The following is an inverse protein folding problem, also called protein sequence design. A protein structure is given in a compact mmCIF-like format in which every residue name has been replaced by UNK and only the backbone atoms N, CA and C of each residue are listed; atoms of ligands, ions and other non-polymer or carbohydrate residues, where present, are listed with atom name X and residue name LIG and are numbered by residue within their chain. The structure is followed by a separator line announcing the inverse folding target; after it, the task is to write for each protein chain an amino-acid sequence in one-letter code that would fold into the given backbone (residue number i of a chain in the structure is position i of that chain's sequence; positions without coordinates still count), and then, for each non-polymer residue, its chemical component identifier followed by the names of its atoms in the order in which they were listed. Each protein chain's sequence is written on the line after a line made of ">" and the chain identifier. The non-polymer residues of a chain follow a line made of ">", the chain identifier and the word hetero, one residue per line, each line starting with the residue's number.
data_IF_728448426561
#
_entry.id   IF_728448426561
#
_cell.length_a   1.000
_cell.length_b   1.000
_cell.length_c   1.000
_cell.angle_alpha   90.00
_cell.angle_beta   90.00
_cell.angle_gamma   90.00
#
_symmetry.space_group_name_H-M   'P 1'
#
loop_
_entity.id
_entity.type
_entity.pdbx_description
1 polymer ?
#
# COMPACT_ATOMS: atom_id res chain seq x y z
N UNK A 1 16.55 -6.15 13.87
CA UNK A 1 15.06 -6.40 13.80
C UNK A 1 13.70 -5.69 13.12
N UNK A 2 14.50 -4.45 13.45
CA UNK A 2 13.24 -2.66 12.71
C UNK A 2 12.96 -3.22 11.48
N UNK A 3 14.03 -3.63 10.48
CA UNK A 3 13.94 -3.40 9.12
C UNK A 3 13.47 -4.59 8.73
N UNK A 4 13.36 -5.70 9.01
CA UNK A 4 12.69 -6.62 8.90
C UNK A 4 11.42 -6.95 9.56
N UNK A 5 10.85 -6.24 10.55
CA UNK A 5 9.49 -6.07 10.95
C UNK A 5 8.98 -4.71 9.87
N UNK A 6 9.37 -4.06 9.14
CA UNK A 6 9.20 -3.25 8.15
C UNK A 6 8.66 -3.98 6.59
N UNK A 7 9.61 -4.82 6.15
CA UNK A 7 9.29 -5.97 5.27
C UNK A 7 8.42 -6.52 5.52
N UNK A 8 8.34 -7.28 6.62
CA UNK A 8 6.77 -8.38 6.63
C UNK A 8 5.80 -7.43 6.80
N UNK A 9 5.62 -6.47 7.21
CA UNK A 9 4.46 -5.36 7.23
C UNK A 9 4.74 -5.11 5.78
N UNK A 10 4.84 -5.00 4.77
CA UNK A 10 4.86 -4.22 3.69
C UNK A 10 3.89 -5.49 2.80
N UNK A 11 4.36 -7.16 3.21
CA UNK A 11 4.10 -7.96 2.67
C UNK A 11 1.97 -8.15 2.21
N UNK A 12 1.47 -7.86 3.47
CA UNK A 12 -0.14 -8.16 3.27
C UNK A 12 -0.17 -6.62 2.47
N UNK A 13 -0.03 -5.60 2.76
CA UNK A 13 -0.59 -4.27 1.37
C UNK A 13 -0.29 -4.93 0.66
N UNK A 14 0.95 -5.45 -0.31
CA UNK A 14 0.77 -5.51 -1.66
C UNK A 14 -0.12 -6.79 -1.99
N UNK A 15 0.58 -8.20 -1.28
CA UNK A 15 -0.64 -9.11 -1.32
C UNK A 15 -2.32 -9.09 -1.37
N UNK A 16 -2.62 -8.07 -0.89
CA UNK A 16 -3.76 -7.74 -0.65
C UNK A 16 -4.58 -7.15 -1.72
N UNK A 17 -3.54 -6.58 -3.34
CA UNK A 17 -3.96 -6.55 -4.32
C UNK A 17 -4.08 -7.65 -5.31
N UNK A 18 -2.58 -8.52 -5.14
CA UNK A 18 -2.40 -9.16 -5.89
C UNK A 18 -3.49 -10.61 -5.82
N UNK A 19 -3.79 -11.30 -4.50
CA UNK A 19 -4.06 -12.18 -4.03
C UNK A 19 -5.33 -12.86 -4.44
N UNK A 20 -6.66 -11.41 -4.71
CA UNK A 20 -7.70 -11.64 -4.89
C UNK A 20 -8.04 -11.61 -6.07
N UNK A 21 -7.13 -11.39 -7.11
CA UNK A 21 -7.49 -10.81 -8.58
C UNK A 21 -7.89 -12.32 -9.09
N UNK A 22 -7.71 -13.85 -9.23
CA UNK A 22 -8.25 -14.87 -9.50
C UNK A 22 -9.35 -15.25 -8.42
N UNK A 23 -10.20 -14.37 -8.03
CA UNK A 23 -11.32 -14.30 -7.00
C UNK A 23 -12.40 -13.35 -7.75
N UNK A 24 -11.62 -12.47 -8.54
CA UNK A 24 -13.25 -11.67 -9.62
C UNK A 24 -13.87 -12.09 -9.99
N UNK A 25 -13.62 -13.55 -10.51
CA UNK A 25 -15.27 -13.98 -10.96
C UNK A 25 -16.71 -14.27 -10.05
N UNK A 26 -15.68 -15.53 -8.79
CA UNK A 26 -16.56 -15.37 -7.65
C UNK A 26 -17.02 -14.17 -6.81
N UNK A 27 -15.89 -12.80 -6.39
CA UNK A 27 -16.81 -11.82 -5.60
C UNK A 27 -17.65 -11.21 -6.98
N UNK A 28 -18.08 -11.11 -8.59
CA UNK A 28 -18.67 -10.94 -9.55
C UNK A 28 -20.36 -11.26 -8.93
N UNK A 29 -19.63 -12.77 -8.77
CA UNK A 29 -21.47 -13.54 -8.66
C UNK A 29 -22.12 -13.37 -7.17
N UNK A 30 -20.87 -13.19 -6.48
CA UNK A 30 -21.49 -12.52 -4.85
C UNK A 30 -22.51 -11.79 -4.73
N UNK A 31 -22.10 -10.63 -5.32
CA UNK A 31 -22.59 -9.31 -5.10
C UNK A 31 -23.48 -9.08 -6.75
N UNK A 32 -23.34 -10.09 -7.30
CA UNK A 32 -24.53 -10.08 -8.64
C UNK A 32 -24.29 -8.44 -9.51
N UNK A 33 -23.21 -8.62 -9.63
CA UNK A 33 -22.90 -7.14 -10.67
C UNK A 33 -22.03 -7.44 -11.79
N UNK A 34 -21.67 -6.25 -12.48
CA UNK A 34 -21.14 -6.62 -13.51
C UNK A 34 -19.42 -6.69 -13.50
N UNK A 35 -18.99 -7.26 -14.97
CA UNK A 35 -17.28 -7.33 -14.42
C UNK A 35 -16.83 -5.77 -14.35
N UNK A 36 -17.56 -5.01 -15.19
CA UNK A 36 -16.45 -3.58 -14.93
C UNK A 36 -16.48 -2.96 -13.19
N UNK A 37 -18.03 -3.55 -13.06
CA UNK A 37 -18.22 -2.62 -11.62
C UNK A 37 -16.54 -3.58 -10.45
N UNK A 38 -16.24 -5.10 -10.77
CA UNK A 38 -15.40 -5.81 -9.64
C UNK A 38 -14.07 -4.96 -10.20
N UNK A 39 -13.98 -4.91 -11.47
CA UNK A 39 -12.72 -4.51 -12.01
C UNK A 39 -11.83 -3.15 -11.23
N UNK A 40 -13.52 -2.08 -10.89
CA UNK A 40 -13.05 -0.99 -10.00
C UNK A 40 -12.80 -1.20 -8.56
N UNK A 41 -12.29 -1.77 -8.32
CA UNK A 41 -11.75 -2.96 -6.90
C UNK A 41 -10.33 -2.46 -7.39
N UNK A 42 -10.11 -3.09 -8.25
CA UNK A 42 -8.60 -2.76 -8.64
C UNK A 42 -8.25 -1.00 -8.92
N UNK A 43 -8.56 -0.54 -9.55
CA UNK A 43 -8.73 0.63 -10.03
C UNK A 43 -8.85 1.88 -8.79
N UNK A 44 -9.80 1.37 -7.79
CA UNK A 44 -10.01 2.18 -6.51
C UNK A 44 -8.48 1.97 -5.66
N UNK A 45 -7.95 0.82 -5.25
CA UNK A 45 -6.98 0.80 -4.63
C UNK A 45 -6.12 1.21 -5.18
N UNK A 46 -5.28 1.30 -6.48
CA UNK A 46 -4.76 2.23 -7.22
C UNK A 46 -4.93 3.88 -7.24
N UNK A 47 -5.86 4.44 -7.19
CA UNK A 47 -6.26 5.99 -6.92
C UNK A 47 -6.32 5.59 -5.46
N UNK A 48 -6.65 5.11 -4.67
CA UNK A 48 -6.50 5.20 -2.92
C UNK A 48 -4.91 5.75 -3.07
N UNK A 49 -3.83 4.46 -3.30
CA UNK A 49 -2.47 4.75 -3.24
C UNK A 49 -1.98 6.16 -3.52
N UNK A 50 -2.31 6.25 -5.22
CA UNK A 50 -1.70 7.49 -5.73
C UNK A 50 -2.12 8.78 -5.08
N UNK A 51 -3.08 9.11 -4.33
CA UNK A 51 -3.95 10.28 -4.00
C UNK A 51 -3.79 10.49 -2.73
N UNK A 52 -3.37 9.69 -1.95
CA UNK A 52 -3.35 9.53 -0.99
C UNK A 52 -1.61 10.19 -0.70
N UNK A 53 -0.61 9.40 -1.24
CA UNK A 53 0.67 9.52 -0.72
C UNK A 53 0.78 11.10 -0.81
N UNK A 54 0.48 11.85 -1.97
CA UNK A 54 0.74 12.95 -1.63
C UNK A 54 0.88 14.22 -0.56
N UNK A 55 -0.93 13.45 0.23
CA UNK A 55 -0.85 14.55 1.71
C UNK A 55 0.13 13.47 2.84
N UNK A 56 0.50 12.38 2.73
CA UNK A 56 1.44 11.71 3.96
C UNK A 56 2.49 12.33 4.20
N UNK A 57 3.17 12.54 3.28
CA UNK A 57 4.65 13.66 3.56
C UNK A 57 4.67 14.57 4.54
N UNK A 58 3.95 15.27 4.16
CA UNK A 58 3.34 16.73 5.81
C UNK A 58 3.04 15.71 7.07
N UNK A 59 1.88 14.98 6.48
CA UNK A 59 1.56 14.21 7.68
C UNK A 59 2.83 13.58 8.37
N UNK A 60 3.53 12.81 7.67
CA UNK A 60 4.28 12.00 7.95
C UNK A 60 5.15 12.88 9.51
N UNK A 61 5.91 14.05 8.64
CA UNK A 61 6.68 14.72 8.93
C UNK A 61 6.48 15.52 10.40
N UNK A 62 4.73 15.65 10.38
CA UNK A 62 4.14 16.29 11.60
C UNK A 62 4.10 15.40 13.13
N UNK A 63 3.18 14.44 12.81
CA UNK A 63 3.43 13.34 13.71
C UNK A 63 3.53 12.32 13.89
N UNK A 64 4.82 11.85 13.11
CA UNK A 64 5.63 11.10 13.29
C UNK A 64 5.70 9.67 12.28
N UNK A 65 6.52 8.80 11.99
CA UNK A 65 6.90 8.12 10.85
C UNK A 65 5.93 6.65 11.61
N UNK A 66 6.61 6.22 13.02
CA UNK A 66 6.02 5.31 13.73
C UNK A 66 4.21 5.59 13.27
N UNK A 67 3.41 6.87 13.88
CA UNK A 67 2.84 6.95 14.12
C UNK A 67 1.37 6.80 13.01
N UNK A 68 2.11 7.48 11.98
CA UNK A 68 1.32 6.99 10.70
C UNK A 68 1.70 5.53 10.21
N UNK A 69 2.43 4.90 10.36
CA UNK A 69 2.37 3.64 9.69
C UNK A 69 1.41 2.53 10.75
N UNK A 70 1.48 2.65 12.04
CA UNK A 70 0.85 2.22 13.14
C UNK A 70 -1.02 2.51 12.40
N UNK A 71 -1.18 3.90 12.36
CA UNK A 71 -2.52 4.53 12.17
C UNK A 71 -2.93 3.80 10.84
N UNK A 72 -2.14 3.73 10.10
CA UNK A 72 -2.49 3.24 8.00
C UNK A 72 -2.83 1.57 8.74
N UNK A 73 -1.80 0.57 9.43
CA UNK A 73 -1.81 -0.67 9.69
C UNK A 73 -3.29 -0.83 10.13
N UNK A 74 -3.61 0.09 11.09
CA UNK A 74 -4.97 -0.41 11.80
C UNK A 74 -6.24 0.05 10.88
N UNK A 75 -6.00 1.01 10.16
CA UNK A 75 -6.96 1.57 8.80
C UNK A 75 -7.01 -0.10 8.21
N UNK A 76 -5.99 -0.18 7.60
CA UNK A 76 -5.78 -1.49 6.84
C UNK A 76 -6.77 -3.13 7.19
N UNK A 77 -6.61 -2.95 8.59
CA UNK A 77 -7.43 -4.47 9.69
C UNK A 77 -8.55 -4.01 9.17
N UNK A 78 -8.85 -2.27 9.43
CA UNK A 78 -10.61 -2.29 9.29
C UNK A 78 -10.99 -2.49 8.01
N UNK A 79 -10.65 -2.12 6.81
CA UNK A 79 -10.43 -1.89 5.59
C UNK A 79 -10.49 -3.62 4.78
N UNK A 80 -9.64 -4.53 5.33
CA UNK A 80 -9.50 -5.92 5.00
C UNK A 80 -10.36 -6.48 5.88
N UNK A 81 -11.30 -6.34 7.33
CA UNK A 81 -12.47 -7.03 7.40
C UNK A 81 -13.31 -6.22 6.89
N UNK A 82 -13.58 -5.39 6.52
CA UNK A 82 -14.82 -5.02 6.24
C UNK A 82 -15.28 -5.76 4.88
N UNK A 83 -13.87 -5.88 3.92
CA UNK A 83 -13.52 -6.92 2.49
C UNK A 83 -14.11 -8.43 2.94
N UNK A 84 -13.62 -8.50 3.56
CA UNK A 84 -14.18 -10.30 4.78
C UNK A 84 -15.82 -10.45 4.73
N UNK A 85 -16.09 -9.55 5.18
CA UNK A 85 -17.78 -9.54 5.68
C UNK A 85 -18.94 -9.23 5.03
N UNK A 86 -18.99 -8.14 4.01
CA UNK A 86 -19.52 -6.63 3.59
C UNK A 86 -20.50 -7.63 2.93
N UNK A 87 -22.10 -7.75 2.66
CA UNK A 87 -22.30 -8.05 1.91
C UNK A 87 -22.64 -6.74 0.27
N UNK A 88 -22.30 -5.79 0.87
CA UNK A 88 -22.74 -4.74 -0.27
C UNK A 88 -21.20 -4.49 -0.92
N UNK A 89 -21.03 -4.54 -2.39
CA UNK A 89 -20.29 -3.88 -3.42
C UNK A 89 -19.69 -2.37 -2.90
N UNK A 90 -20.40 -1.55 -2.69
CA UNK A 90 -20.24 -0.16 -2.75
C UNK A 90 -19.11 -0.12 -1.26
N UNK A 91 -19.69 -1.09 -0.02
CA UNK A 91 -19.01 -1.35 1.13
C UNK A 91 -17.45 -1.89 0.24
N UNK A 92 -17.27 -3.04 0.14
CA UNK A 92 -16.15 -3.70 -0.86
C UNK A 92 -15.13 -2.34 -1.87
N UNK A 93 -15.93 -1.91 -2.37
CA UNK A 93 -14.92 -0.64 -3.18
C UNK A 93 -14.26 0.19 -2.45
N UNK A 94 -15.30 1.00 -1.02
CA UNK A 94 -14.99 1.89 -0.63
C UNK A 94 -13.40 1.45 0.39
N UNK A 95 -13.81 0.01 1.06
CA UNK A 95 -12.66 -0.72 1.81
C UNK A 95 -11.68 -0.92 0.87
N UNK A 96 -11.80 -1.02 -0.47
CA UNK A 96 -10.22 -1.18 -1.60
C UNK A 96 -9.85 -0.53 -1.84
N UNK A 97 -10.25 1.19 -1.79
CA UNK A 97 -10.10 2.34 -1.91
C UNK A 97 -8.79 2.80 -0.39
N UNK A 98 -9.87 2.39 0.42
CA UNK A 98 -9.01 2.33 1.58
C UNK A 98 -7.74 1.88 1.80
N UNK A 99 -7.84 0.56 1.52
CA UNK A 99 -6.45 -0.47 1.44
C UNK A 99 -5.22 -0.10 0.41
N UNK A 100 -5.73 1.02 -0.05
CA UNK A 100 -4.73 1.79 -1.44
C UNK A 100 -4.28 3.00 -0.56
N UNK A 101 -4.96 3.82 0.26
CA UNK A 101 -4.82 4.60 0.98
C UNK A 101 -3.54 4.24 1.48
N UNK A 102 -3.53 3.28 2.53
CA UNK A 102 -2.72 2.57 3.71
C UNK A 102 -0.88 2.48 2.71
N UNK A 103 -1.07 1.76 1.56
CA UNK A 103 0.07 1.35 0.90
C UNK A 103 1.04 2.67 1.19
N UNK A 104 0.73 3.86 0.50
CA UNK A 104 0.98 5.20 0.60
C UNK A 104 1.73 5.27 2.38
N UNK A 105 1.16 4.93 3.20
CA UNK A 105 2.05 5.28 4.35
C UNK A 105 3.38 4.36 4.43
N UNK A 106 3.52 3.52 3.97
CA UNK A 106 5.16 2.53 3.85
C UNK A 106 5.83 3.04 2.71
N UNK A 107 5.53 3.90 1.77
CA UNK A 107 6.41 4.32 0.72
C UNK A 107 6.60 6.01 1.00
N UNK A 108 6.16 6.34 2.27
CA UNK A 108 6.50 7.39 2.44
C UNK A 108 7.24 7.52 3.50
N UNK A 109 6.33 7.03 4.87
CA UNK A 109 6.62 7.25 6.16
C UNK A 109 7.83 5.84 6.28
N UNK A 110 7.49 4.55 5.85
CA UNK A 110 8.47 3.63 5.45
C UNK A 110 10.18 3.97 5.21
N UNK A 111 9.42 4.57 3.99
CA UNK A 111 10.97 4.88 3.42
C UNK A 111 11.84 5.61 4.48
N UNK A 112 10.80 6.85 4.83
CA UNK A 112 11.70 8.44 5.32
C UNK A 112 12.59 7.56 6.53
N UNK A 113 11.46 6.87 7.63
CA UNK A 113 11.92 5.77 8.69
C UNK A 113 13.67 5.14 8.26
N UNK A 114 13.67 4.71 7.44
CA UNK A 114 15.25 3.71 6.68
C UNK A 114 15.72 4.71 6.58
N UNK A 115 15.42 5.90 6.18
CA UNK A 115 16.77 6.67 6.18
C UNK A 115 17.40 7.15 6.68
N UNK A 116 16.33 7.70 8.19
CA UNK A 116 16.69 8.61 9.65
C UNK A 116 17.30 7.46 10.65
N UNK A 117 17.01 6.32 10.07
CA UNK A 117 17.70 4.79 11.17
C UNK A 117 18.97 4.65 10.74
N UNK A 118 18.67 4.15 9.28
CA UNK A 118 19.77 2.58 8.50
C UNK A 118 21.37 3.55 7.96
N UNK A 119 22.09 3.03 8.01
CA UNK A 119 23.53 3.56 7.61
C UNK A 119 22.95 3.58 6.21
N UNK A 120 24.03 3.74 5.35
CA UNK A 120 24.11 3.79 3.62
C UNK A 120 23.88 2.48 2.90
N UNK A 121 24.40 1.95 3.50
CA UNK A 121 24.44 0.32 2.97
C UNK A 121 23.46 -0.78 3.58
N UNK A 122 22.98 -0.58 4.72
CA UNK A 122 21.81 -1.59 5.28
C UNK A 122 20.32 -0.33 5.10
N UNK A 123 20.53 0.81 4.77
CA UNK A 123 19.07 1.55 3.64
C UNK A 123 18.94 0.75 2.44
N UNK A 124 20.24 0.80 1.48
CA UNK A 124 20.06 0.10 0.19
C UNK A 124 19.86 -1.30 0.84
N UNK A 125 19.65 -2.09 1.16
CA UNK A 125 19.54 -3.09 1.51
C UNK A 125 17.78 -3.82 1.84
N UNK A 126 17.31 -3.08 2.48
CA UNK A 126 16.49 -2.81 3.10
C UNK A 126 15.18 -2.43 1.97
N UNK A 127 15.50 -1.43 1.15
CA UNK A 127 15.02 -1.06 0.20
C UNK A 127 15.04 -1.91 -0.59
N UNK A 128 15.61 -2.49 -1.19
CA UNK A 128 16.27 -3.77 -2.17
C UNK A 128 15.17 -4.80 -2.11
N UNK A 129 15.67 -5.22 -0.96
CA UNK A 129 14.30 -6.38 -0.01
C UNK A 129 12.60 -5.90 -0.08
N UNK A 130 12.07 -4.84 0.08
CA UNK A 130 10.93 -4.24 0.04
C UNK A 130 10.95 -4.16 -1.71
N UNK A 131 11.31 -3.12 -2.31
CA UNK A 131 11.33 -3.52 -3.82
C UNK A 131 11.41 -4.91 -4.48
N UNK A 132 11.88 -6.13 -3.69
CA UNK A 132 11.78 -6.94 -4.63
C UNK A 132 10.25 -8.06 -4.23
N UNK A 133 9.60 -7.80 -2.64
CA UNK A 133 8.40 -7.40 -2.30
C UNK A 133 7.18 -7.06 -3.76
N UNK A 134 7.49 -5.53 -3.98
CA UNK A 134 6.66 -5.25 -4.74
C UNK A 134 6.90 -5.38 -6.23
N UNK A 135 7.67 -6.58 -6.97
CA UNK A 135 7.67 -7.25 -7.70
C UNK A 135 7.12 -8.44 -7.97
N UNK A 136 7.47 -9.31 -6.66
CA UNK A 136 7.25 -10.40 -6.27
C UNK A 136 5.60 -10.70 -6.05
N UNK A 137 5.03 -9.59 -5.52
CA UNK A 137 3.52 -9.62 -5.57
C UNK A 137 2.37 -9.94 -6.31
N UNK A 138 2.65 -9.40 -7.87
CA UNK A 138 2.02 -9.58 -8.75
C UNK A 138 2.09 -11.14 -9.12
N UNK A 139 3.62 -11.68 -9.17
CA UNK A 139 3.69 -12.76 -10.17
C UNK A 139 3.19 -13.71 -8.96
N UNK A 140 3.67 -14.00 -8.12
CA UNK A 140 3.31 -15.15 -7.00
C UNK A 140 1.62 -14.88 -6.40
N UNK A 141 1.38 -13.65 -6.07
CA UNK A 141 -0.10 -13.45 -5.51
C UNK A 141 -1.33 -13.96 -6.41
N UNK A 142 -1.15 -14.15 -7.74
CA UNK A 142 -2.41 -14.47 -8.58
C UNK A 142 -2.25 -16.38 -8.42
N UNK A 143 -1.00 -16.71 -8.49
CA UNK A 143 -1.24 -18.01 -8.30
C UNK A 143 -1.42 -18.54 -6.86
N UNK A 144 -0.85 -17.83 -5.94
CA UNK A 144 -1.07 -18.12 -4.57
C UNK A 144 -2.86 -17.94 -4.25
N UNK A 145 -3.50 -16.95 -5.24
CA UNK A 145 -4.95 -17.02 -4.67
C UNK A 145 -5.41 -17.79 -5.76
N UNK A 146 -5.09 -17.97 -6.80
CA UNK A 146 -5.95 -19.38 -7.47
C UNK A 146 -5.79 -20.88 -6.91
N UNK A 147 -4.22 -20.79 -6.25
CA UNK A 147 -4.73 -22.14 -5.58
C UNK A 147 -5.42 -22.41 -4.23
N UNK A 148 -5.65 -20.77 -3.06
CA UNK A 148 -6.68 -21.17 -2.51
C UNK A 148 -8.60 -20.84 -2.54
N UNK A 149 -8.42 -19.77 -3.77
CA UNK A 149 -9.92 -20.11 -3.96
C UNK A 149 -10.69 -21.45 -4.43
N UNK A 150 -9.93 -22.75 -4.76
CA UNK A 150 -10.38 -23.83 -5.31
C UNK A 150 -10.98 -24.58 -4.37
N UNK A 151 -10.02 -23.87 -2.92
CA UNK A 151 -10.71 -25.02 -1.63
C UNK A 151 -11.58 -24.26 -0.76
N UNK A 152 -11.22 -23.10 -0.74
CA UNK A 152 -12.29 -21.67 -0.02
C UNK A 152 -12.68 -20.67 -0.47
N UNK A 153 -13.99 -19.68 0.13
CA UNK A 153 -14.48 -18.43 -0.31
C UNK A 153 -13.41 -17.65 -1.09
N UNK A 154 -13.33 -17.04 -1.55
CA UNK A 154 -12.23 -15.51 -1.70
C UNK A 154 -12.50 -14.75 -0.61
N UNK A 155 -14.05 -14.55 0.43
CA UNK A 155 -13.93 -14.02 2.17
C UNK A 155 -12.70 -14.11 3.28
N UNK A 156 -12.45 -15.78 2.55
CA UNK A 156 -11.05 -16.33 3.85
C UNK A 156 -9.80 -16.00 3.11
N UNK A 157 -9.57 -15.15 2.17
CA UNK A 157 -8.43 -14.47 1.52
C UNK A 157 -7.85 -13.36 2.25
N UNK A 158 -8.92 -12.58 2.71
CA UNK A 158 -9.16 -11.41 2.71
C UNK A 158 -9.15 -11.61 4.99
N UNK A 159 -10.01 -12.83 4.71
CA UNK A 159 -9.71 -13.22 6.63
C UNK A 159 -8.06 -13.98 6.89
N UNK A 160 -7.15 -14.14 6.21
CA UNK A 160 -5.96 -14.50 6.05
C UNK A 160 -5.18 -13.19 6.56
N UNK A 161 -5.40 -12.36 5.15
CA UNK A 161 -4.55 -11.02 5.30
C UNK A 161 -4.61 -10.31 6.54
N UNK A 162 -5.88 -10.35 7.62
CA UNK A 162 -6.03 -9.88 8.20
C UNK A 162 -4.98 -10.13 9.58
N UNK A 163 -5.41 -11.59 9.65
CA UNK A 163 -4.33 -12.59 10.70
C UNK A 163 -2.61 -12.17 10.77
N UNK A 164 -2.13 -12.24 8.93
CA UNK A 164 -0.87 -11.90 8.79
C UNK A 164 -0.57 -10.14 9.00
N UNK A 165 -1.32 -9.45 8.76
CA UNK A 165 -1.38 -8.03 8.71
C UNK A 165 -1.10 -7.65 10.33
N UNK A 166 -2.36 -8.27 11.06
CA UNK A 166 -2.01 -8.20 12.75
C UNK A 166 -0.96 -8.47 13.33
N UNK A 167 -0.33 -9.29 13.20
CA UNK A 167 1.04 -9.88 13.13
C UNK A 167 2.22 -8.55 12.70
N UNK A 168 2.30 -8.81 11.13
CA UNK A 168 3.02 -7.45 11.07
C UNK A 168 2.78 -6.30 11.65
N UNK A 169 2.04 -5.59 11.71
CA UNK A 169 1.43 -4.77 12.64
C UNK A 169 1.85 -4.39 14.41
N UNK A 170 1.70 -5.61 14.73
CA UNK A 170 2.60 -6.07 16.07
C UNK A 170 3.56 -5.58 16.33
N UNK A 171 4.33 -6.93 15.01
CA UNK A 171 6.34 -6.81 15.16
C UNK A 171 6.25 -5.10 14.69
N UNK A 172 5.52 -4.86 14.33
CA UNK A 172 5.96 -3.23 13.71
C UNK A 172 6.13 -2.44 14.74
N UNK A 173 5.10 -2.57 15.56
CA UNK A 173 5.09 -1.85 16.94
C UNK A 173 6.07 -2.20 17.64
N UNK A 174 6.25 -3.29 18.52
CA UNK A 174 7.19 -3.42 19.54
C UNK A 174 8.84 -3.46 18.43
N UNK A 175 9.32 -3.38 17.39
CA UNK A 175 10.59 -3.40 17.06
C UNK A 175 10.93 -2.28 16.03
N UNK A 176 9.75 -1.09 16.32
CA UNK A 176 9.91 -0.16 14.97
C UNK A 176 10.57 1.30 16.44
N UNK A 177 11.12 1.64 16.20
CA UNK A 177 11.72 2.41 17.07
C UNK A 177 11.15 3.78 16.83
N UNK A 178 10.81 5.02 18.27
CA UNK A 178 10.14 6.46 18.55
C UNK A 178 10.82 6.89 17.87
N UNK A 179 10.03 7.56 17.29
CA UNK A 179 10.70 9.19 16.53
C UNK A 179 11.58 10.23 18.04
N UNK A 180 12.43 10.24 17.25
CA UNK A 180 13.37 11.38 18.04
C UNK A 180 12.86 12.69 18.03
N UNK A 181 12.17 12.94 16.76
CA UNK A 181 12.88 14.28 16.04
C UNK A 181 10.81 14.51 15.73
N UNK A 182 10.16 15.42 16.41
CA UNK A 182 8.62 15.50 16.21
C UNK A 182 8.55 17.12 16.07
N UNK A 183 7.80 17.51 15.38
CA UNK A 183 7.47 18.81 15.01
C UNK A 183 7.75 20.05 13.72
N UNK A 184 7.98 19.32 12.68
CA UNK A 184 8.11 20.11 11.66
C UNK A 184 6.11 20.85 11.92
N UNK A 185 6.23 22.22 12.39
CA UNK A 185 4.95 22.81 11.92
C UNK A 185 4.12 22.55 11.14
N UNK A 186 3.00 22.25 10.84
CA UNK A 186 2.33 22.24 9.62
C UNK A 186 2.16 23.41 8.98
N UNK A 187 2.80 23.73 8.13
CA UNK A 187 2.21 24.98 7.28
C UNK A 187 1.83 24.69 6.27
N UNK A 188 0.51 24.78 5.89
CA UNK A 188 0.02 24.23 4.85
C UNK A 188 -0.06 25.34 3.15
N UNK A 189 0.40 26.89 4.13
CA UNK A 189 0.72 27.64 3.15
C UNK A 189 2.48 27.26 2.18
N UNK A 190 3.69 27.07 3.39
CA UNK A 190 4.81 26.42 2.87
C UNK A 190 4.38 25.21 1.99
N UNK A 191 3.38 24.14 2.55
CA UNK A 191 3.30 22.72 1.99
C UNK A 191 3.25 22.79 0.59
N UNK A 192 1.72 23.77 0.33
CA UNK A 192 1.63 24.15 -1.39
C UNK A 192 2.06 25.62 -1.68
N UNK A 193 3.22 25.69 -1.83
CA UNK A 193 4.37 26.62 -2.03
C UNK A 193 5.19 25.72 -2.81
N UNK A 194 5.94 24.55 -1.72
CA UNK A 194 6.96 23.60 -2.07
C UNK A 194 6.24 22.46 -2.94
N UNK A 195 5.22 22.08 -3.22
CA UNK A 195 4.12 21.40 -4.46
C UNK A 195 4.25 21.94 -5.48
N UNK A 196 4.03 23.46 -5.32
CA UNK A 196 3.66 24.73 -6.64
C UNK A 196 5.35 24.77 -7.31
N UNK A 197 6.71 24.47 -6.65
CA UNK A 197 7.65 24.65 -7.29
C UNK A 197 8.30 23.37 -7.62
N UNK A 198 7.25 22.30 -7.04
CA UNK A 198 7.56 20.74 -8.03
C UNK A 198 7.20 20.31 -9.60
N UNK A 199 6.03 21.08 -9.05
CA UNK A 199 4.99 20.83 -10.28
C UNK A 199 5.31 21.97 -11.08
N UNK A 200 5.75 23.14 -11.18
CA UNK A 200 6.41 24.36 -12.15
C UNK A 200 7.90 23.28 -12.48
N UNK A 201 8.54 22.22 -12.01
CA UNK A 201 10.05 22.28 -12.30
C UNK A 201 9.83 21.37 -13.46
N UNK A 202 10.49 21.84 -15.01
CA UNK A 202 10.54 21.20 -16.23
C UNK A 202 11.13 19.50 -15.58
N UNK A 203 12.20 19.68 -14.79
CA UNK A 203 13.15 18.10 -14.79
C UNK A 203 11.94 17.38 -14.00
N UNK A 204 11.18 18.00 -13.57
CA UNK A 204 10.54 16.52 -12.66
C UNK A 204 9.61 16.13 -13.41
N UNK A 205 8.88 16.82 -14.44
CA UNK A 205 8.26 16.31 -15.09
C UNK A 205 8.93 15.16 -16.24
N UNK A 206 9.70 15.68 -16.75
CA UNK A 206 10.73 14.90 -17.22
C UNK A 206 11.11 13.67 -17.16
N UNK A 207 11.60 13.56 -15.80
CA UNK A 207 11.75 12.04 -15.07
C UNK A 207 10.58 11.37 -14.65
N UNK A 208 10.02 12.17 -14.26
CA UNK A 208 8.13 11.21 -13.96
C UNK A 208 7.57 10.71 -15.57
N UNK A 209 8.15 11.62 -16.48
CA UNK A 209 6.93 11.08 -17.82
C UNK A 209 8.06 9.73 -18.34
N UNK A 210 9.38 9.78 -18.10
CA UNK A 210 10.19 8.75 -19.09
C UNK A 210 10.02 7.64 -17.76
N UNK A 211 9.63 7.44 -16.12
CA UNK A 211 9.65 6.67 -15.96
C UNK A 211 8.48 6.11 -15.82
N UNK A 212 7.17 6.93 -16.09
CA UNK A 212 5.74 6.67 -16.19
C UNK A 212 5.60 5.68 -17.29
N UNK A 213 6.25 6.35 -18.66
CA UNK A 213 6.41 5.90 -19.71
C UNK A 213 7.09 4.54 -20.02
N UNK A 214 7.94 3.85 -19.11
CA UNK A 214 9.03 2.91 -19.50
C UNK A 214 7.95 2.06 -18.30
N UNK A 215 7.28 2.48 -17.34
CA UNK A 215 6.35 1.14 -16.37
C UNK A 215 5.16 0.93 -17.98
N UNK A 216 4.37 1.69 -18.33
CA UNK A 216 3.67 1.54 -19.17
C UNK A 216 3.82 0.89 -19.80
N UNK A 217 5.09 1.34 -20.49
CA UNK A 217 5.42 -0.15 -21.59
C UNK A 217 5.89 -1.36 -21.10
N UNK A 218 6.61 -1.90 -19.80
CA UNK A 218 6.31 -2.94 -19.53
C UNK A 218 5.08 -3.48 -19.08
N UNK A 219 4.03 -2.62 -18.43
CA UNK A 219 3.12 -3.80 -18.14
C UNK A 219 1.65 -3.65 -19.16
N UNK A 220 2.20 -3.05 -20.54
CA UNK A 220 1.69 -3.25 -21.68
C UNK A 220 2.49 -4.45 -22.47
N UNK A 221 3.40 -5.06 -22.18
CA UNK A 221 4.52 -5.95 -22.78
C UNK A 221 3.53 -7.22 -21.87
N UNK A 222 2.91 -7.17 -20.69
CA UNK A 222 2.48 -8.51 -20.09
C UNK A 222 0.74 -8.67 -20.18
N UNK A 223 0.22 -7.85 -21.20
CA UNK A 223 -1.14 -8.31 -21.86
C UNK A 223 -1.03 -8.87 -23.02
#
# INVERSE_FOLDING_TARGET
>A
LFPLSLILYEFPLYFSNNLFLPALPQIREAFNVSNATVQLSIALWFLGASTFQVILGPLSDHYGHKKILLLGGLLFLVATFICSVTPSITWFLAARFLQGCVVSTILVAGYAKIHERLDKKQAIQTISWMGSITVMAPAIGPILGSLLINWMSWRWLFAGLIVWAAVSLYLLNVFMPVDLFLQKKLNLRKIGMDYRKVLINFNFWKYTLAFCGLFAALMAWDT
#
